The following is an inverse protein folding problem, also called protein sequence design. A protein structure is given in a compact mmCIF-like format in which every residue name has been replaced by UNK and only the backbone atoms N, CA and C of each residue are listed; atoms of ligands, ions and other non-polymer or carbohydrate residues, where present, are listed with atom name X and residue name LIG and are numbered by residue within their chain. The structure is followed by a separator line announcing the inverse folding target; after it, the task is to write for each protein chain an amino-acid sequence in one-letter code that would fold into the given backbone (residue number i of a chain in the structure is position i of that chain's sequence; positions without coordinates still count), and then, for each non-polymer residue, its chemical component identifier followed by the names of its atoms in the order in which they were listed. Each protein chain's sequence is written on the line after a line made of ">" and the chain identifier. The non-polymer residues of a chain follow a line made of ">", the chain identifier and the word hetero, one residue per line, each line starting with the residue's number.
data_IF_130618321758
#
_entry.id   IF_130618321758
#
_cell.length_a   1.000
_cell.length_b   1.000
_cell.length_c   1.000
_cell.angle_alpha   90.00
_cell.angle_beta   90.00
_cell.angle_gamma   90.00
#
_symmetry.space_group_name_H-M   'P 1'
#
loop_
_entity.id
_entity.type
_entity.pdbx_description
1 polymer ?
#
# COMPACT_ATOMS: atom_id res chain seq x y z
N UNK A 1 -5.29 4.07 -24.74
CA UNK A 1 -4.88 3.45 -23.28
C UNK A 1 -4.76 3.92 -22.10
N UNK A 2 -5.33 3.89 -20.97
CA UNK A 2 -4.74 5.05 -19.82
C UNK A 2 -3.36 4.83 -19.60
N UNK A 3 -2.41 5.93 -19.44
CA UNK A 3 -1.62 6.42 -19.69
C UNK A 3 -1.21 5.76 -17.80
N UNK A 4 0.59 5.56 -17.88
CA UNK A 4 0.74 4.86 -16.48
C UNK A 4 2.61 4.64 -16.60
N UNK A 5 2.86 5.25 -15.45
CA UNK A 5 4.86 4.48 -15.02
C UNK A 5 4.97 3.48 -14.10
N UNK A 6 5.60 2.85 -13.94
CA UNK A 6 6.07 1.69 -13.38
C UNK A 6 7.28 2.01 -12.75
N UNK A 7 7.24 1.77 -10.84
CA UNK A 7 7.91 2.53 -10.06
C UNK A 7 8.44 1.09 -9.30
N UNK A 8 9.27 0.87 -8.89
CA UNK A 8 9.96 0.25 -7.83
C UNK A 8 10.61 0.77 -7.36
N UNK A 9 10.69 0.35 -5.57
CA UNK A 9 10.91 0.97 -4.06
C UNK A 9 12.55 0.20 -4.11
N UNK A 10 13.39 0.72 -4.11
CA UNK A 10 14.63 0.22 -3.77
C UNK A 10 15.45 0.58 -2.91
N UNK A 11 16.43 0.53 -1.50
CA UNK A 11 17.15 0.61 -1.18
C UNK A 11 18.46 0.65 -1.53
N UNK A 12 19.53 2.16 -1.82
CA UNK A 12 20.71 1.84 -2.38
C UNK A 12 21.50 0.78 -2.50
N UNK A 13 21.68 0.16 -1.67
CA UNK A 13 22.55 -0.69 -0.29
C UNK A 13 21.84 -2.11 -1.46
N UNK A 14 21.16 -2.16 -1.39
CA UNK A 14 20.06 -3.55 -1.48
C UNK A 14 20.37 -3.96 -3.21
N UNK A 15 21.76 -4.24 -3.56
CA UNK A 15 22.05 -4.21 -4.70
C UNK A 15 21.55 -5.69 -5.54
N UNK A 16 21.35 -7.01 -5.30
CA UNK A 16 20.55 -7.70 -5.19
C UNK A 16 19.17 -7.56 -6.02
N UNK A 17 18.37 -6.93 -4.88
CA UNK A 17 17.27 -6.48 -5.22
C UNK A 17 16.92 -5.65 -6.27
N UNK A 18 17.80 -4.83 -6.36
CA UNK A 18 17.82 -4.11 -7.57
C UNK A 18 18.15 -4.96 -8.72
N UNK A 19 18.74 -5.57 -9.11
CA UNK A 19 19.27 -6.60 -10.00
C UNK A 19 18.30 -7.17 -10.60
N UNK A 20 17.48 -7.80 -9.76
CA UNK A 20 16.37 -8.61 -9.96
C UNK A 20 15.26 -7.96 -10.58
N UNK A 21 14.90 -6.92 -9.95
CA UNK A 21 14.12 -6.37 -10.81
C UNK A 21 14.29 -5.34 -12.00
N UNK A 22 15.60 -4.88 -12.10
CA UNK A 22 15.82 -4.87 -13.61
C UNK A 22 16.17 -5.59 -14.51
N UNK A 23 16.62 -6.92 -14.27
CA UNK A 23 16.38 -7.94 -14.84
C UNK A 23 14.86 -8.86 -15.40
N UNK A 24 13.98 -8.63 -13.74
CA UNK A 24 12.22 -9.31 -14.83
C UNK A 24 12.15 -8.38 -15.15
N UNK A 25 11.93 -7.23 -15.60
CA UNK A 25 11.74 -5.90 -16.53
C UNK A 25 11.99 -6.22 -17.88
N UNK A 26 13.37 -6.36 -18.01
CA UNK A 26 13.79 -5.91 -19.46
C UNK A 26 13.53 -7.06 -19.71
N UNK A 27 13.18 -8.67 -19.10
CA UNK A 27 12.46 -9.81 -20.02
C UNK A 27 11.25 -9.64 -20.27
N UNK A 28 10.74 -8.75 -19.58
CA UNK A 28 9.21 -8.38 -19.81
C UNK A 28 9.26 -7.25 -20.97
N UNK A 29 10.33 -6.89 -21.57
CA UNK A 29 10.34 -5.37 -22.24
C UNK A 29 9.75 -4.19 -21.90
N UNK A 30 9.30 -3.88 -20.81
CA UNK A 30 8.59 -3.16 -19.25
C UNK A 30 9.53 -2.05 -19.36
N UNK A 31 9.54 -0.71 -19.80
CA UNK A 31 10.19 0.39 -19.01
C UNK A 31 9.96 0.47 -17.31
N UNK A 32 10.81 0.32 -16.30
CA UNK A 32 10.59 0.29 -14.93
C UNK A 32 12.05 1.48 -14.20
N UNK A 33 11.07 2.50 -13.39
CA UNK A 33 11.59 3.87 -12.89
C UNK A 33 11.88 3.09 -11.58
N UNK A 34 13.77 2.89 -11.19
CA UNK A 34 13.82 3.09 -9.86
C UNK A 34 13.20 3.89 -8.93
N UNK A 35 12.56 4.34 -7.69
CA UNK A 35 12.37 5.22 -6.91
C UNK A 35 13.48 4.65 -5.50
N UNK A 36 14.58 5.69 -5.44
CA UNK A 36 15.05 5.58 -4.13
C UNK A 36 14.68 5.31 -2.72
N UNK A 37 14.37 4.28 -1.80
CA UNK A 37 14.14 4.30 -0.65
C UNK A 37 14.99 4.98 0.14
N UNK A 38 14.01 5.64 1.42
CA UNK A 38 14.92 6.24 2.25
C UNK A 38 15.06 5.42 3.75
N UNK A 39 16.58 5.04 3.76
CA UNK A 39 16.77 4.21 4.86
C UNK A 39 16.60 4.67 6.27
N UNK A 40 15.76 4.14 7.05
CA UNK A 40 14.94 4.80 8.49
C UNK A 40 16.13 4.76 9.35
N UNK A 41 17.35 4.16 9.45
CA UNK A 41 18.18 4.78 10.68
C UNK A 41 19.09 5.61 10.31
N UNK A 42 19.15 6.18 8.62
CA UNK A 42 19.83 7.47 8.24
C UNK A 42 18.61 8.71 8.35
N UNK A 43 17.33 8.32 8.85
CA UNK A 43 16.56 9.62 9.26
C UNK A 43 17.02 10.26 10.24
N UNK A 44 17.11 11.83 10.71
CA UNK A 44 16.94 12.64 11.61
C UNK A 44 16.35 12.22 13.38
N UNK A 45 16.91 11.83 13.98
CA UNK A 45 16.94 11.00 15.25
C UNK A 45 15.75 12.04 15.63
N UNK A 46 15.27 12.85 15.64
CA UNK A 46 14.77 13.94 16.23
C UNK A 46 13.42 13.71 15.35
N UNK A 47 13.37 13.44 13.81
CA UNK A 47 12.36 13.02 13.41
C UNK A 47 11.87 11.56 13.49
N UNK A 48 12.49 10.86 13.86
CA UNK A 48 12.54 9.14 14.42
C UNK A 48 11.67 9.55 15.65
N UNK A 49 12.54 10.06 16.96
CA UNK A 49 12.00 9.91 17.93
C UNK A 49 10.09 10.80 18.19
N UNK A 50 10.04 11.93 17.45
CA UNK A 50 8.61 12.52 17.43
C UNK A 50 7.84 11.42 16.74
N UNK A 51 8.39 11.24 15.79
CA UNK A 51 7.20 10.02 14.90
C UNK A 51 6.85 8.95 16.08
N UNK A 52 8.03 8.74 16.69
CA UNK A 52 7.73 7.53 18.00
C UNK A 52 6.79 8.10 19.08
N UNK A 53 7.07 9.36 19.62
CA UNK A 53 5.84 9.54 20.90
C UNK A 53 5.00 9.60 19.92
N UNK A 54 4.89 10.34 18.65
CA UNK A 54 3.09 10.77 18.30
C UNK A 54 2.40 9.16 17.87
N UNK A 55 2.98 7.90 18.19
CA UNK A 55 2.22 7.06 17.85
C UNK A 55 1.40 6.70 18.55
N UNK A 56 0.20 6.59 18.47
CA UNK A 56 -0.91 6.71 18.61
C UNK A 56 -1.63 4.88 19.31
N UNK A 57 -1.75 5.38 20.76
CA UNK A 57 -2.07 3.64 21.51
C UNK A 57 -3.33 3.44 20.70
N UNK A 58 -4.37 3.93 20.02
CA UNK A 58 -5.53 3.68 19.26
C UNK A 58 -5.17 3.01 17.99
N UNK A 59 -3.56 2.80 17.08
CA UNK A 59 -3.63 1.93 16.28
C UNK A 59 -3.51 1.00 17.08
N UNK A 60 -4.22 0.08 16.09
CA UNK A 60 -4.04 -1.34 16.57
C UNK A 60 -2.48 -2.31 16.64
N UNK A 61 -1.43 -1.69 16.01
CA UNK A 61 -0.05 -1.38 15.71
C UNK A 61 0.68 -1.07 16.74
N UNK A 62 1.82 -2.21 17.50
CA UNK A 62 2.17 -1.85 19.00
C UNK A 62 3.43 -0.86 18.94
N UNK A 63 4.00 -0.98 17.79
CA UNK A 63 5.54 -0.08 17.70
C UNK A 63 5.68 0.20 16.35
N UNK A 64 6.37 1.53 15.87
CA UNK A 64 7.14 1.58 14.43
C UNK A 64 8.64 1.18 14.70
N UNK A 65 9.35 0.90 13.85
CA UNK A 65 10.99 0.41 13.77
C UNK A 65 11.30 1.61 12.71
N UNK A 66 12.51 1.89 12.67
CA UNK A 66 13.22 2.91 11.62
C UNK A 66 12.87 2.76 10.36
N UNK A 67 13.04 1.30 10.48
CA UNK A 67 12.68 0.51 8.73
C UNK A 67 11.22 1.15 8.37
N UNK A 68 10.01 0.77 9.33
CA UNK A 68 8.90 0.93 9.05
C UNK A 68 8.59 2.26 8.52
N UNK A 69 9.25 3.60 9.51
CA UNK A 69 9.12 4.49 9.32
C UNK A 69 9.77 5.31 8.35
N UNK A 70 11.11 4.72 7.60
CA UNK A 70 11.62 4.88 6.17
C UNK A 70 10.90 4.34 5.05
N UNK A 71 9.94 3.26 4.94
CA UNK A 71 9.15 3.11 4.14
C UNK A 71 8.28 3.77 3.91
N UNK A 72 7.48 4.03 4.94
CA UNK A 72 6.69 4.47 5.08
C UNK A 72 6.61 5.98 4.17
N UNK A 73 7.66 6.59 4.96
CA UNK A 73 8.39 8.07 4.57
C UNK A 73 8.66 7.94 2.85
N UNK A 74 9.01 7.03 2.70
CA UNK A 74 9.65 6.89 1.12
C UNK A 74 7.99 6.79 0.23
N UNK A 75 7.02 6.09 1.05
CA UNK A 75 5.36 6.44 0.24
C UNK A 75 5.22 7.41 -0.19
N UNK A 76 5.26 8.32 1.28
CA UNK A 76 5.02 9.85 1.16
C UNK A 76 5.38 10.62 -0.01
N UNK A 77 6.74 10.48 -0.32
CA UNK A 77 7.41 10.97 -1.02
C UNK A 77 7.32 10.55 -2.68
N UNK A 78 6.78 9.63 -2.68
CA UNK A 78 6.52 8.47 -4.05
C UNK A 78 4.78 9.23 -4.61
N UNK A 79 4.43 8.94 -3.48
CA UNK A 79 2.98 9.97 -3.83
C UNK A 79 3.07 11.55 -4.36
N UNK A 80 3.93 11.61 -3.41
CA UNK A 80 4.00 13.45 -4.01
C UNK A 80 4.14 13.23 -5.36
N UNK A 81 5.59 13.02 -5.58
CA UNK A 81 5.72 12.79 -7.33
C UNK A 81 4.75 12.29 -8.45
N UNK A 82 3.78 11.08 -7.79
CA UNK A 82 2.82 10.44 -8.53
C UNK A 82 1.83 11.83 -8.94
N UNK A 83 1.24 12.54 -7.84
CA UNK A 83 0.13 13.25 -7.91
C UNK A 83 0.51 14.17 -9.12
N UNK A 84 2.11 14.65 -9.26
CA UNK A 84 3.02 15.95 -10.50
C UNK A 84 2.70 15.25 -11.41
N UNK A 85 3.06 14.04 -11.51
CA UNK A 85 3.72 13.63 -13.59
C UNK A 85 2.09 13.74 -14.40
N UNK A 86 2.49 13.36 -14.82
CA UNK A 86 1.56 13.48 -16.60
C UNK A 86 0.65 12.47 -16.80
N UNK A 87 1.32 11.29 -16.67
CA UNK A 87 0.15 9.91 -16.08
C UNK A 87 -0.93 10.09 -15.45
N UNK A 88 -1.71 9.48 -15.80
CA UNK A 88 -3.25 9.08 -15.19
C UNK A 88 -2.64 7.95 -13.72
N UNK A 89 -1.92 6.90 -14.01
CA UNK A 89 -1.75 6.58 -12.74
C UNK A 89 0.07 5.73 -12.66
N UNK A 90 0.44 5.28 -11.59
CA UNK A 90 1.43 4.94 -11.58
C UNK A 90 1.02 2.61 -10.86
N UNK A 91 2.10 2.50 -11.47
CA UNK A 91 2.56 1.07 -10.63
C UNK A 91 3.06 1.05 -9.91
N UNK A 92 3.42 0.52 -8.38
CA UNK A 92 4.38 0.77 -7.68
C UNK A 92 4.52 -0.84 -6.68
N UNK A 93 5.91 -1.00 -7.49
CA UNK A 93 6.27 -2.42 -6.71
C UNK A 93 7.08 -2.85 -5.42
N UNK A 94 8.20 -3.28 -4.93
CA UNK A 94 8.60 -3.63 -3.83
C UNK A 94 9.66 -4.21 -4.30
N UNK A 95 10.81 -4.39 -3.91
CA UNK A 95 11.85 -4.59 -5.01
C UNK A 95 12.58 -6.04 -5.21
N UNK A 96 11.45 -6.72 -4.05
CA UNK A 96 11.14 -8.33 -4.25
C UNK A 96 9.85 -9.13 -4.66
N UNK A 97 9.23 -8.44 -5.76
CA UNK A 97 7.87 -8.33 -6.08
C UNK A 97 8.39 -9.06 -7.37
N UNK A 98 7.81 -10.39 -7.03
CA UNK A 98 7.87 -11.36 -8.29
C UNK A 98 6.40 -10.43 -9.19
N UNK A 99 6.70 -10.54 -10.45
CA UNK A 99 5.42 -10.37 -11.08
C UNK A 99 5.32 -11.28 -12.24
N UNK A 100 3.60 -12.29 -12.39
CA UNK A 100 3.21 -12.62 -13.02
C UNK A 100 2.62 -11.55 -14.67
N UNK A 101 3.60 -12.52 -15.65
CA UNK A 101 3.33 -11.86 -17.06
C UNK A 101 1.87 -11.98 -17.49
N UNK A 102 0.99 -11.98 -17.07
CA UNK A 102 -0.33 -12.37 -17.04
C UNK A 102 -0.76 -10.73 -16.64
N UNK A 103 -0.31 -9.95 -16.30
CA UNK A 103 -0.55 -8.60 -15.19
C UNK A 103 -0.83 -7.68 -15.93
N UNK A 104 0.34 -7.67 -17.08
CA UNK A 104 0.34 -6.64 -18.55
C UNK A 104 -0.48 -6.62 -19.43
N UNK A 105 -0.82 -8.23 -19.24
CA UNK A 105 -1.70 -8.74 -20.63
C UNK A 105 -3.06 -8.14 -20.11
N UNK A 106 -3.71 -8.47 -18.51
CA UNK A 106 -4.81 -8.06 -18.17
C UNK A 106 -4.90 -6.62 -17.73
N UNK A 107 -3.97 -6.17 -17.57
CA UNK A 107 -4.27 -4.31 -17.17
C UNK A 107 -4.96 -3.34 -18.27
N UNK A 108 -5.19 -3.77 -19.44
CA UNK A 108 -6.30 -2.85 -20.25
C UNK A 108 -7.60 -3.12 -19.06
N UNK A 109 -7.79 -4.02 -19.14
CA UNK A 109 -8.98 -4.85 -18.36
C UNK A 109 -9.45 -4.17 -17.19
N UNK A 110 -8.41 -4.18 -16.33
CA UNK A 110 -8.23 -3.50 -14.68
C UNK A 110 -8.30 -2.14 -14.79
N UNK A 111 -8.20 -1.63 -15.77
CA UNK A 111 -7.66 -0.32 -16.10
C UNK A 111 -9.15 0.21 -16.69
N UNK A 112 -10.00 -0.75 -17.48
CA UNK A 112 -11.45 -0.13 -17.50
C UNK A 112 -12.31 -0.26 -16.33
N UNK A 113 -12.29 -0.80 -15.49
CA UNK A 113 -12.76 -1.25 -13.90
C UNK A 113 -12.08 0.26 -12.90
N UNK A 114 -11.33 0.96 -13.30
CA UNK A 114 -10.65 1.75 -12.17
C UNK A 114 -10.63 2.68 -12.43
N UNK A 115 -10.76 4.44 -11.56
CA UNK A 115 -10.49 5.16 -12.15
C UNK A 115 -9.61 6.21 -11.42
N UNK A 116 -8.86 7.53 -11.97
CA UNK A 116 -7.61 7.93 -11.32
C UNK A 116 -7.82 8.15 -9.82
N UNK A 117 -8.80 8.48 -9.18
CA UNK A 117 -9.50 8.12 -7.97
C UNK A 117 -9.23 6.81 -6.69
N UNK A 118 -8.51 5.96 -7.46
CA UNK A 118 -8.52 4.19 -6.79
C UNK A 118 -6.94 4.11 -6.33
N UNK A 119 -6.77 3.53 -5.30
CA UNK A 119 -5.85 2.12 -5.22
C UNK A 119 -6.26 1.26 -5.68
N UNK A 120 -5.55 -0.02 -6.03
CA UNK A 120 -5.59 -0.87 -6.17
C UNK A 120 -4.13 -1.96 -5.71
N UNK A 121 -4.40 -2.77 -4.89
CA UNK A 121 -3.57 -4.00 -4.15
C UNK A 121 -3.48 -4.69 -5.32
N UNK A 122 -2.45 -5.20 -6.03
CA UNK A 122 -2.97 -6.49 -6.99
C UNK A 122 -2.03 -7.95 -6.89
N UNK A 123 -1.85 -7.90 -5.17
CA UNK A 123 -1.85 -9.43 -4.96
C UNK A 123 -2.73 -10.25 -4.62
N UNK A 124 -3.65 -9.97 -5.02
CA UNK A 124 -5.15 -10.86 -4.82
C UNK A 124 -5.32 -11.20 -3.42
N UNK A 125 -4.97 -11.04 -2.15
CA UNK A 125 -5.63 -11.56 -1.25
C UNK A 125 -6.82 -10.85 -0.89
N UNK A 126 -7.66 -11.37 -0.15
CA UNK A 126 -8.58 -10.93 0.69
C UNK A 126 -8.34 -9.94 1.92
N UNK A 127 -9.49 -9.03 1.39
CA UNK A 127 -9.48 -7.99 2.64
C UNK A 127 -11.07 -8.46 3.54
N UNK A 128 -11.38 -7.36 4.78
CA UNK A 128 -12.43 -7.77 5.34
C UNK A 128 -13.59 -7.31 4.82
N UNK A 129 -14.88 -7.93 4.54
CA UNK A 129 -16.26 -7.27 4.31
C UNK A 129 -16.32 -7.20 3.04
N UNK A 130 -16.51 -7.70 1.74
CA UNK A 130 -16.42 -7.58 0.37
C UNK A 130 -17.65 -6.19 -0.08
N UNK A 131 -17.83 -4.96 -0.80
CA UNK A 131 -18.45 -3.93 -0.67
C UNK A 131 -19.23 -4.39 -2.19
N UNK A 132 -18.32 -4.61 -3.41
CA UNK A 132 -18.48 -4.34 -4.85
C UNK A 132 -17.84 -5.67 -5.10
N UNK A 133 -18.55 -5.85 -6.26
CA UNK A 133 -17.27 -6.72 -7.11
C UNK A 133 -17.71 -6.71 -8.25
N UNK A 134 -16.50 -6.64 -9.08
CA UNK A 134 -16.37 -6.13 -10.56
C UNK A 134 -15.41 -7.46 -10.96
N UNK A 135 -15.34 -7.49 -12.41
CA UNK A 135 -14.83 -8.68 -13.13
C UNK A 135 -13.20 -9.04 -12.67
N UNK A 136 -12.30 -8.05 -12.44
CA UNK A 136 -10.84 -8.63 -12.25
C UNK A 136 -10.97 -7.65 -10.78
N UNK A 137 -11.45 -7.06 -10.43
CA UNK A 137 -11.30 -6.13 -9.19
C UNK A 137 -12.62 -6.02 -8.01
N UNK A 138 -12.11 -5.75 -6.73
CA UNK A 138 -12.91 -6.22 -5.66
C UNK A 138 -12.41 -5.22 -4.32
N UNK A 139 -13.56 -4.11 -4.33
CA UNK A 139 -13.93 -3.37 -3.54
C UNK A 139 -14.18 -3.66 -1.88
N UNK A 140 -12.57 -3.84 -0.72
CA UNK A 140 -12.82 -4.11 0.90
C UNK A 140 -13.51 -2.88 1.81
N UNK A 141 -14.15 -3.43 2.66
CA UNK A 141 -14.09 -2.36 3.47
C UNK A 141 -12.84 -1.80 4.20
N UNK A 142 -11.83 -3.04 4.66
CA UNK A 142 -10.92 -2.95 5.36
C UNK A 142 -10.03 -4.10 4.32
N UNK A 143 -9.17 -3.36 3.53
CA UNK A 143 -8.27 -3.93 2.67
C UNK A 143 -7.27 -4.59 2.91
N UNK A 144 -6.51 -5.85 2.72
CA UNK A 144 -5.34 -6.59 2.73
C UNK A 144 -4.80 -5.74 3.13
N UNK A 145 -3.70 -6.36 4.47
CA UNK A 145 -2.00 -5.98 4.59
C UNK A 145 -1.39 -5.98 3.54
N UNK A 146 -0.08 -5.73 3.46
CA UNK A 146 1.47 -5.57 2.33
C UNK A 146 1.02 -4.98 1.81
N UNK A 147 2.17 -4.48 0.97
CA UNK A 147 2.11 -3.40 0.23
C UNK A 147 3.10 -3.79 -1.62
N UNK A 148 3.37 -5.61 -1.30
CA UNK A 148 4.27 -5.70 -2.57
C UNK A 148 4.37 -5.07 -4.12
N UNK A 149 3.05 -5.23 -4.02
CA UNK A 149 2.33 -4.29 -5.67
C UNK A 149 1.16 -3.65 -5.62
N UNK A 150 0.82 -2.53 -6.38
CA UNK A 150 -0.16 -1.85 -6.13
C UNK A 150 -0.35 -0.83 -7.70
N UNK A 151 -1.39 -0.37 -7.63
CA UNK A 151 -1.47 0.44 -9.09
C UNK A 151 -3.07 1.29 -7.97
N UNK A 152 -2.00 2.64 -8.14
CA UNK A 152 -2.57 3.89 -8.00
C UNK A 152 -2.53 5.30 -8.75
N UNK A 153 -3.99 5.66 -8.77
CA UNK A 153 -4.71 6.87 -9.79
C UNK A 153 -3.92 7.85 -9.06
N UNK A 154 -3.46 9.23 -9.97
CA UNK A 154 -2.99 9.94 -9.81
C UNK A 154 -3.85 11.42 -8.35
N UNK A 155 -4.84 11.09 -8.62
CA UNK A 155 -5.93 11.92 -7.14
C UNK A 155 -5.95 10.64 -5.85
N UNK A 156 -5.88 9.55 -6.56
CA UNK A 156 -5.81 8.75 -5.33
C UNK A 156 -4.40 8.87 -4.43
N UNK A 157 -3.43 9.24 -5.19
CA UNK A 157 -2.01 9.84 -4.44
C UNK A 157 -2.48 10.42 -3.80
N UNK A 158 -2.80 11.94 -4.29
CA UNK A 158 -3.29 13.42 -3.77
C UNK A 158 -3.52 12.86 -2.46
N UNK A 159 -4.58 12.13 -3.05
CA UNK A 159 -5.63 12.46 -1.52
C UNK A 159 -4.48 11.25 -0.42
N UNK A 160 -3.47 10.47 -0.42
CA UNK A 160 -2.77 9.81 0.38
C UNK A 160 -2.21 10.85 1.13
N UNK A 161 -1.61 11.22 0.34
CA UNK A 161 -0.63 12.86 0.70
C UNK A 161 -1.33 13.85 1.42
N UNK A 162 -2.13 14.13 0.93
CA UNK A 162 -2.91 15.02 1.75
C UNK A 162 -3.25 14.78 3.08
N UNK A 163 -4.36 13.73 3.20
CA UNK A 163 -4.67 12.94 4.20
C UNK A 163 -4.08 12.85 5.52
N UNK A 164 -2.97 11.81 4.98
CA UNK A 164 -1.90 10.84 6.08
C UNK A 164 -0.61 12.35 6.02
N UNK A 165 -1.24 13.12 6.78
CA UNK A 165 0.05 13.94 7.25
C UNK A 165 0.98 13.49 8.07
N UNK A 166 0.68 12.61 9.16
CA UNK A 166 1.60 11.75 9.67
C UNK A 166 1.62 10.17 9.69
N UNK A 167 2.98 10.08 10.11
CA UNK A 167 3.62 8.40 10.29
C UNK A 167 3.30 7.85 11.81
N UNK A 168 2.14 7.23 11.51
CA UNK A 168 1.35 7.04 12.73
C UNK A 168 1.35 5.30 12.77
N UNK A 169 1.64 4.61 11.82
CA UNK A 169 1.50 3.06 11.45
C UNK A 169 2.36 2.98 10.56
N UNK A 170 2.68 1.39 10.35
CA UNK A 170 3.80 1.04 8.57
C UNK A 170 2.57 1.19 7.79
N UNK A 171 3.00 1.06 6.66
CA UNK A 171 2.33 1.78 5.26
C UNK A 171 1.37 0.80 4.80
N UNK A 172 1.55 -0.50 5.32
CA UNK A 172 0.33 -1.19 4.94
C UNK A 172 -1.01 -1.52 6.08
N UNK A 173 -0.81 -0.86 7.60
CA UNK A 173 -2.18 -1.10 7.85
C UNK A 173 -2.59 0.51 7.48
N UNK A 174 -1.52 1.79 7.20
CA UNK A 174 -1.93 2.95 6.80
C UNK A 174 -3.12 3.06 5.93
N UNK A 175 -2.88 1.81 4.40
CA UNK A 175 -3.42 1.60 3.56
C UNK A 175 -5.18 1.57 4.20
N UNK A 176 -5.16 0.52 5.19
CA UNK A 176 -6.45 -0.07 5.40
C UNK A 176 -7.54 1.28 6.68
N UNK A 177 -6.71 2.55 6.54
CA UNK A 177 -7.47 3.32 7.36
C UNK A 177 -8.31 4.39 6.08
N UNK A 178 -9.05 3.42 5.42
CA UNK A 178 -9.97 4.41 4.47
C UNK A 178 -10.68 5.36 4.52
N UNK A 179 -11.43 5.58 5.89
CA UNK A 179 -12.07 6.50 6.21
C UNK A 179 -11.01 7.78 6.50
N UNK A 180 -9.79 7.84 6.85
CA UNK A 180 -9.00 8.61 7.18
C UNK A 180 -8.30 9.03 5.71
N UNK A 181 -7.95 8.67 5.00
CA UNK A 181 -7.48 8.90 3.75
C UNK A 181 -8.22 9.42 2.47
N UNK A 182 -9.42 8.45 2.91
CA UNK A 182 -10.67 8.89 1.93
C UNK A 182 -10.19 8.35 0.08
N UNK A 183 -9.82 6.82 0.03
CA UNK A 183 -9.08 6.72 -0.92
C UNK A 183 -9.91 4.87 -0.78
N UNK A 184 -10.82 4.45 -1.72
CA UNK A 184 -10.97 3.76 -1.65
C UNK A 184 -10.49 2.17 -2.65
N UNK A 185 -9.86 1.05 -1.69
CA UNK A 185 -8.61 0.39 -1.70
C UNK A 185 -9.53 -0.85 -2.80
N UNK A 186 -8.94 -0.90 -3.82
CA UNK A 186 -9.72 -2.27 -4.51
C UNK A 186 -8.56 -3.54 -4.51
N UNK A 187 -9.16 -4.46 -4.83
CA UNK A 187 -7.96 -5.50 -4.42
C UNK A 187 -8.16 -6.51 -6.18
N UNK A 188 -7.19 -6.79 -6.90
CA UNK A 188 -7.49 -7.60 -7.83
C UNK A 188 -7.75 -9.12 -7.66
N UNK A 189 -8.73 -9.94 -7.64
CA UNK A 189 -9.23 -10.83 -7.66
C UNK A 189 -7.58 -12.13 -8.54
N UNK A 190 -7.40 -12.06 -9.15
CA UNK A 190 -5.98 -12.59 -9.73
C UNK A 190 -4.89 -12.47 -9.19
N UNK A 191 -4.04 -12.96 -8.28
CA UNK A 191 -2.75 -12.47 -7.63
C UNK A 191 -1.53 -13.15 -9.12
N UNK A 192 -1.62 -11.44 -8.67
CA UNK A 192 -0.75 -10.94 -10.22
C UNK A 192 1.14 -10.48 -9.52
N UNK A 193 0.86 -10.49 -8.28
CA UNK A 193 2.22 -10.26 -7.54
C UNK A 193 2.33 -11.02 -6.35
N UNK A 194 3.70 -11.42 -6.37
CA UNK A 194 4.17 -12.17 -4.84
C UNK A 194 5.05 -11.76 -4.11
N UNK A 195 5.35 -11.98 -3.04
CA UNK A 195 6.74 -11.26 -2.80
C UNK A 195 7.71 -12.51 -2.89
N UNK A 196 9.18 -12.13 -3.33
CA UNK A 196 9.82 -13.45 -3.43
C UNK A 196 11.75 -12.90 -2.56
N UNK A 197 11.26 -12.60 -0.99
CA UNK A 197 11.94 -11.99 -0.48
C UNK A 197 12.87 -13.61 -0.26
N UNK A 198 12.55 -14.46 0.17
CA UNK A 198 13.26 -15.58 0.39
C UNK A 198 14.20 -15.60 0.00
N UNK A 199 14.14 -16.09 -1.33
CA UNK A 199 14.82 -15.72 -2.31
C UNK A 199 15.74 -14.65 -2.04
N UNK A 200 15.43 -14.16 -2.14
CA UNK A 200 16.70 -12.85 -2.38
C UNK A 200 17.49 -11.59 -1.21
N UNK A 201 17.20 -12.81 0.10
CA UNK A 201 18.10 -12.56 1.38
C UNK A 201 17.32 -12.10 2.72
N UNK A 202 16.18 -12.49 2.39
CA UNK A 202 15.10 -11.75 3.51
C UNK A 202 14.62 -11.03 3.61
N UNK A 203 13.90 -10.38 4.29
CA UNK A 203 13.36 -9.27 4.63
C UNK A 203 14.29 -8.01 4.87
N UNK A 204 14.35 -6.95 4.09
CA UNK A 204 15.14 -5.97 4.59
C UNK A 204 14.76 -4.75 5.58
N UNK A 205 13.73 -5.14 6.39
CA UNK A 205 13.13 -4.62 7.71
C UNK A 205 13.60 -5.18 8.53
N UNK A 206 13.82 -4.49 9.57
CA UNK A 206 14.30 -4.80 10.75
C UNK A 206 13.35 -6.02 11.68
N UNK A 207 13.82 -7.18 11.92
CA UNK A 207 13.04 -8.38 13.20
C UNK A 207 12.66 -7.14 14.19
N UNK A 208 11.12 -7.00 14.34
CA UNK A 208 10.96 -6.56 15.28
C UNK A 208 10.78 -8.01 17.00
N UNK A 209 11.29 -7.82 17.93
CA UNK A 209 11.71 -8.46 18.84
C UNK A 209 10.30 -8.27 20.05
N UNK A 210 8.88 -8.49 19.07
CA UNK A 210 7.66 -8.03 19.58
C UNK A 210 6.86 -8.30 20.52
N UNK A 211 7.26 -8.34 21.85
CA UNK A 211 6.63 -9.27 23.17
C UNK A 211 5.34 -10.37 22.65
N UNK A 212 5.36 -11.05 23.00
CA UNK A 212 4.00 -12.41 23.01
C UNK A 212 3.08 -11.36 23.30
N UNK A 213 2.83 -10.83 24.50
CA UNK A 213 1.81 -10.51 24.79
C UNK A 213 0.72 -9.05 23.98
N UNK A 214 1.99 -8.46 23.22
CA UNK A 214 1.37 -7.37 22.21
C UNK A 214 1.13 -7.73 20.76
N UNK A 215 1.47 -9.30 20.59
CA UNK A 215 0.92 -9.78 19.35
C UNK A 215 -0.54 -10.01 19.69
N UNK A 216 -0.86 -10.71 21.03
CA UNK A 216 -2.30 -11.32 20.95
C UNK A 216 -2.36 -9.91 21.36
N UNK A 217 -2.65 -9.04 22.14
CA UNK A 217 -3.40 -7.74 21.83
C UNK A 217 -3.68 -7.11 20.43
N UNK A 218 -2.83 -7.41 19.76
CA UNK A 218 -3.14 -6.84 18.04
C UNK A 218 -3.96 -8.02 17.82
N UNK A 219 -4.11 -9.07 17.93
CA UNK A 219 -5.38 -10.16 17.09
C UNK A 219 -6.43 -9.71 18.22
N UNK A 220 -6.36 -9.42 19.27
CA UNK A 220 -7.79 -9.22 19.87
C UNK A 220 -8.47 -7.91 19.56
N UNK A 221 -7.32 -6.93 19.68
CA UNK A 221 -7.82 -5.55 18.87
C UNK A 221 -8.30 -5.33 17.65
N UNK A 222 -7.95 -5.76 17.38
CA UNK A 222 -7.75 -5.91 15.39
C UNK A 222 -9.67 -6.48 14.84
N UNK A 223 -10.42 -7.52 15.21
CA UNK A 223 -11.49 -7.54 15.36
C UNK A 223 -12.25 -6.62 15.55
N UNK A 224 -12.30 -5.91 17.16
CA UNK A 224 -13.29 -4.98 17.23
C UNK A 224 -13.02 -3.34 16.20
N UNK A 225 -12.13 -3.22 15.96
CA UNK A 225 -11.55 -2.53 14.76
C UNK A 225 -12.23 -2.49 13.42
N UNK A 226 -12.00 -3.95 12.92
CA UNK A 226 -12.86 -4.59 11.62
C UNK A 226 -14.78 -3.99 12.04
N UNK A 227 -14.96 -4.52 13.45
CA UNK A 227 -16.07 -4.36 13.39
C UNK A 227 -16.59 -3.17 13.58
N UNK A 228 -15.92 -2.06 14.16
CA UNK A 228 -15.92 -0.83 14.39
C UNK A 228 -16.28 0.31 12.81
N UNK A 229 -15.43 -0.07 11.96
CA UNK A 229 -15.00 -0.14 10.98
C UNK A 229 -16.48 -0.22 9.81
N UNK A 230 -16.88 -1.76 10.28
CA UNK A 230 -18.03 -2.03 10.14
C UNK A 230 -19.29 -1.27 10.01
N UNK A 231 -19.61 -0.98 11.38
CA UNK A 231 -20.57 -0.43 12.14
C UNK A 231 -20.58 0.89 11.73
N UNK A 232 -19.29 1.95 11.48
CA UNK A 232 -19.06 2.74 11.17
C UNK A 232 -19.75 3.03 9.42
N UNK A 233 -19.49 2.37 8.74
CA UNK A 233 -19.61 2.63 7.36
C UNK A 233 -21.23 2.10 7.17
N UNK A 234 -22.10 1.00 7.68
CA UNK A 234 -23.53 0.82 8.26
C UNK A 234 -24.45 2.22 8.75
N UNK A 235 -23.40 3.23 9.31
CA UNK A 235 -24.29 4.25 9.93
C UNK A 235 -24.00 5.38 9.18
N UNK A 236 -23.29 5.48 8.34
CA UNK A 236 -22.85 6.04 7.19
C UNK A 236 -23.77 5.93 6.02
N UNK A 237 -23.95 4.70 5.60
CA UNK A 237 -24.66 4.61 4.21
C UNK A 237 -26.59 4.80 4.98
N UNK A 238 -26.56 4.46 6.09
CA UNK A 238 -28.65 4.89 6.50
C UNK A 238 -28.28 6.44 6.73
N UNK A 239 -27.61 7.38 7.27
CA UNK A 239 -27.51 8.69 6.58
C UNK A 239 -27.27 9.57 6.16
N UNK A 240 -26.96 8.62 4.73
CA UNK A 240 -26.92 9.16 3.17
C UNK A 240 -25.41 10.13 2.90
N UNK A 241 -24.28 9.75 3.88
CA UNK A 241 -23.47 11.29 4.27
C UNK A 241 -22.10 10.34 3.09
N UNK A 242 -22.63 9.18 2.68
CA UNK A 242 -21.24 8.38 1.91
C UNK A 242 -21.50 8.29 0.65
N UNK A 243 -21.01 9.59 0.24
CA UNK A 243 -20.90 9.34 -1.76
C UNK A 243 -19.86 8.56 -1.93
N UNK A 244 -19.14 8.27 -0.72
CA UNK A 244 -17.38 7.44 -1.57
C UNK A 244 -17.24 6.58 -1.91
N UNK A 245 -18.60 5.22 -1.58
CA UNK A 245 -18.36 4.07 -1.50
C UNK A 245 -19.90 4.09 -2.95
N UNK A 246 -20.56 5.25 -3.16
CA UNK A 246 -21.49 4.65 -4.24
C UNK A 246 -20.68 5.30 -5.59
N UNK A 247 -19.94 5.86 -5.59
CA UNK A 247 -19.39 7.22 -6.79
C UNK A 247 -18.58 5.84 -8.37
N UNK A 248 -18.75 4.43 -7.52
CA UNK A 248 -17.92 3.82 -8.05
C UNK A 248 -18.53 2.49 -8.49
#
# INVERSE_FOLDING_TARGET
>A
MKSYKVYYINLDKSLKRKNFMEKQFKDLNIPIIRFSALYGKELPTTFLKKTKKDFNICTHYPNLNDGEIGLTKTYFELWREIQNQKEQFAIILEDDALVDESFFKDLPEIFNEITINDFVDISGRKGFYPLNKKEFTQLFLVPPLQTTGQIIGKKAAKNLFKNLKTIYSPIDVLKQDVFKHKTPVLVTKKKYVISNDYNLGGTTLQQKGIARYKKIIREVIRPFWQLFAFFTYKLNRLLKNYNFYQKN
#
